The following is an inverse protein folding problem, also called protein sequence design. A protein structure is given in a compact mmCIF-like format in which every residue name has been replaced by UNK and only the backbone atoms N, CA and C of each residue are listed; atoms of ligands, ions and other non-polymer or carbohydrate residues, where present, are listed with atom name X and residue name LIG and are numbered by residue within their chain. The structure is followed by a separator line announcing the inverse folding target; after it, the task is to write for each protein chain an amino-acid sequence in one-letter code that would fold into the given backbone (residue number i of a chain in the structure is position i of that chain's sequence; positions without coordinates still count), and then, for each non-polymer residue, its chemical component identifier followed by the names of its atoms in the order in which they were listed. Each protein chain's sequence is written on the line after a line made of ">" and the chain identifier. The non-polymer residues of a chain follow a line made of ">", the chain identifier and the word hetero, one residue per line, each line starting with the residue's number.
data_IF_425108261578
#
_entry.id   IF_425108261578
#
_cell.length_a   1.000
_cell.length_b   1.000
_cell.length_c   1.000
_cell.angle_alpha   90.00
_cell.angle_beta   90.00
_cell.angle_gamma   90.00
#
_symmetry.space_group_name_H-M   'P 1'
#
loop_
_entity.id
_entity.type
_entity.pdbx_description
1 polymer ?
#
# COMPACT_ATOMS: atom_id res chain seq x y z
N UNK A 1 0.85 -14.80 -24.32
CA UNK A 1 2.09 -14.71 -23.63
C UNK A 1 2.46 -13.36 -23.07
N UNK A 2 1.48 -12.83 -22.29
CA UNK A 2 1.62 -11.44 -21.20
C UNK A 2 3.19 -12.02 -20.63
N UNK A 3 4.14 -11.01 -21.04
CA UNK A 3 4.88 -10.87 -20.19
C UNK A 3 4.85 -9.73 -19.29
N UNK A 4 4.41 -10.19 -18.05
CA UNK A 4 4.15 -9.78 -16.74
C UNK A 4 5.50 -9.15 -16.55
N UNK A 5 5.62 -7.48 -16.77
CA UNK A 5 7.10 -6.65 -16.92
C UNK A 5 7.49 -6.76 -15.08
N UNK A 6 8.37 -7.50 -14.54
CA UNK A 6 8.65 -7.15 -13.54
C UNK A 6 8.93 -5.72 -13.14
N UNK A 7 8.05 -4.86 -12.11
CA UNK A 7 8.47 -3.59 -11.70
C UNK A 7 9.64 -3.62 -11.22
N UNK A 8 10.31 -2.50 -11.25
CA UNK A 8 11.66 -1.77 -10.56
C UNK A 8 11.37 -1.34 -9.27
N UNK A 9 11.82 -1.21 -8.27
CA UNK A 9 12.01 -0.81 -6.86
C UNK A 9 11.36 0.38 -7.19
N UNK A 10 11.86 1.60 -7.85
CA UNK A 10 10.83 2.63 -8.08
C UNK A 10 9.66 2.81 -8.07
N UNK A 11 9.23 1.71 -9.75
CA UNK A 11 8.09 1.49 -9.63
C UNK A 11 7.12 0.90 -8.52
N UNK A 12 7.52 0.33 -7.43
CA UNK A 12 7.21 -0.64 -7.12
C UNK A 12 6.39 0.53 -6.11
N UNK A 13 7.83 1.60 -5.55
CA UNK A 13 6.96 2.47 -4.59
C UNK A 13 6.19 3.22 -4.60
N UNK A 14 6.48 3.79 -6.61
CA UNK A 14 4.88 4.87 -7.36
C UNK A 14 3.77 3.66 -7.30
N UNK A 15 3.77 2.63 -7.66
CA UNK A 15 2.51 2.26 -7.49
C UNK A 15 1.98 1.73 -6.05
N UNK A 16 2.64 1.55 -5.00
CA UNK A 16 2.30 1.80 -3.54
C UNK A 16 1.94 3.28 -3.51
N UNK A 17 2.88 4.33 -3.85
CA UNK A 17 2.00 5.97 -3.63
C UNK A 17 0.88 5.89 -4.47
N UNK A 18 0.65 5.54 -5.64
CA UNK A 18 -0.80 5.80 -6.48
C UNK A 18 -2.40 5.29 -5.73
N UNK A 19 -1.95 4.27 -4.70
CA UNK A 19 -2.89 3.04 -4.22
C UNK A 19 -3.36 4.54 -2.83
N UNK A 20 -2.32 5.81 -2.67
CA UNK A 20 -2.44 6.22 -1.40
C UNK A 20 -2.63 7.80 -1.96
N UNK A 21 -2.74 8.21 -2.78
CA UNK A 21 -2.77 9.50 -3.36
C UNK A 21 -4.42 10.83 -3.31
N UNK A 22 -4.09 11.44 -2.13
CA UNK A 22 -5.12 12.01 -1.55
C UNK A 22 -6.57 12.02 -2.74
N UNK A 23 -5.96 12.70 -4.15
CA UNK A 23 -7.01 12.99 -5.07
C UNK A 23 -7.58 11.81 -5.79
N UNK A 24 -6.87 10.74 -5.56
CA UNK A 24 -6.71 9.53 -6.89
C UNK A 24 -7.16 8.36 -6.28
N UNK A 25 -6.45 8.11 -5.39
CA UNK A 25 -6.06 6.64 -4.75
C UNK A 25 -7.65 6.31 -3.81
N UNK A 26 -7.60 4.49 -4.15
CA UNK A 26 -8.69 3.95 -3.81
C UNK A 26 -8.53 3.85 -2.09
N UNK A 27 -7.00 3.66 -1.17
CA UNK A 27 -7.11 3.71 -0.07
C UNK A 27 -7.98 5.14 0.83
N UNK A 28 -7.98 6.33 0.33
CA UNK A 28 -7.85 7.04 0.84
C UNK A 28 -10.26 7.60 0.93
N UNK A 29 -10.37 6.56 -0.77
CA UNK A 29 -11.44 6.53 -1.40
C UNK A 29 -12.44 5.97 0.02
N UNK A 30 -11.73 4.47 0.00
CA UNK A 30 -12.38 3.91 1.40
C UNK A 30 -12.50 4.21 2.73
N UNK A 31 -12.03 4.95 3.01
CA UNK A 31 -11.79 5.46 4.44
C UNK A 31 -13.18 6.38 5.00
N UNK A 32 -13.31 7.11 3.52
CA UNK A 32 -14.66 8.07 3.63
C UNK A 32 -13.94 9.54 3.85
N UNK A 33 -14.67 10.37 4.37
CA UNK A 33 -14.43 12.06 4.63
C UNK A 33 -13.88 12.39 5.92
N UNK A 34 -14.28 11.16 6.67
CA UNK A 34 -13.57 11.20 8.29
C UNK A 34 -12.28 10.36 8.70
N UNK A 35 -11.82 9.75 7.25
CA UNK A 35 -10.73 8.87 7.40
C UNK A 35 -9.23 9.78 7.03
N UNK A 36 -8.20 9.04 7.24
CA UNK A 36 -6.45 10.06 6.87
C UNK A 36 -6.96 10.25 5.01
N UNK A 37 -6.21 11.90 5.03
CA UNK A 37 -6.57 12.17 3.58
C UNK A 37 -5.84 11.44 2.71
N UNK A 38 -4.64 10.95 2.60
CA UNK A 38 -3.43 9.61 1.79
C UNK A 38 -2.05 10.85 1.87
N UNK A 39 -1.85 10.48 0.85
CA UNK A 39 -0.48 11.19 0.49
C UNK A 39 -0.24 11.58 -0.43
N UNK A 40 1.23 12.47 -0.85
CA UNK A 40 1.30 13.48 -1.81
C UNK A 40 1.58 12.71 -2.99
N UNK A 41 1.57 13.36 -3.95
CA UNK A 41 2.29 12.27 -5.18
C UNK A 41 4.14 12.46 -5.40
N UNK A 42 4.43 13.41 -4.53
CA UNK A 42 6.38 13.01 -4.46
C UNK A 42 6.39 12.41 -3.06
N UNK A 43 5.20 11.96 -1.93
CA UNK A 43 5.36 11.03 -1.11
C UNK A 43 6.77 10.60 -0.72
N UNK A 44 7.72 10.50 0.28
CA UNK A 44 8.80 9.62 0.44
C UNK A 44 8.51 8.14 1.29
N UNK A 45 8.92 7.22 1.15
CA UNK A 45 8.57 5.41 1.25
C UNK A 45 8.39 5.73 2.47
N UNK A 46 9.16 6.66 3.86
CA UNK A 46 8.33 6.69 5.29
C UNK A 46 7.50 6.96 5.37
N UNK A 47 6.81 8.28 4.51
CA UNK A 47 5.76 8.87 4.75
C UNK A 47 4.15 8.15 3.91
N UNK A 48 4.34 6.73 3.02
CA UNK A 48 3.99 6.03 2.34
C UNK A 48 3.42 5.10 3.48
N UNK A 49 4.62 4.54 3.81
CA UNK A 49 4.51 3.03 5.31
C UNK A 49 3.59 3.80 6.31
N UNK A 50 3.86 5.23 6.64
CA UNK A 50 3.33 5.83 8.02
C UNK A 50 1.66 5.95 7.67
N UNK A 51 1.57 6.35 6.85
CA UNK A 51 0.12 6.78 5.84
C UNK A 51 -0.78 5.50 5.68
N UNK A 52 0.44 4.17 4.96
CA UNK A 52 -1.05 2.79 5.54
C UNK A 52 -1.19 2.13 7.08
N UNK A 53 -0.21 2.47 7.91
CA UNK A 53 -0.42 2.45 9.16
C UNK A 53 -1.68 3.21 9.83
N UNK A 54 -1.69 4.18 9.21
CA UNK A 54 -2.68 5.36 9.70
C UNK A 54 -4.01 4.65 9.31
N UNK A 55 -4.43 4.32 7.86
CA UNK A 55 -5.36 3.65 7.46
C UNK A 55 -5.98 2.26 7.73
N UNK A 56 -4.72 1.58 7.85
CA UNK A 56 -5.24 0.34 8.81
C UNK A 56 -5.79 0.55 10.29
N UNK A 57 -5.60 1.53 10.77
CA UNK A 57 -5.97 1.63 12.23
C UNK A 57 -7.60 2.27 12.20
N UNK A 58 -7.83 3.16 10.99
CA UNK A 58 -9.00 3.49 10.98
C UNK A 58 -10.02 2.85 11.09
N UNK A 59 -11.60 3.29 12.11
CA UNK A 59 -12.07 2.05 12.28
C UNK A 59 -13.17 1.83 11.05
N UNK A 60 -13.25 2.56 10.65
CA UNK A 60 -13.96 2.16 9.00
C UNK A 60 -13.25 1.33 7.99
N UNK A 61 -11.92 1.01 8.24
CA UNK A 61 -11.60 0.06 7.09
C UNK A 61 -12.05 -1.42 7.38
N UNK A 62 -12.45 -2.36 6.71
CA UNK A 62 -12.94 -3.24 6.71
C UNK A 62 -11.81 -4.42 7.65
N UNK A 63 -11.85 -4.97 8.57
CA UNK A 63 -10.87 -6.19 8.86
C UNK A 63 -9.92 -6.31 8.20
N UNK A 64 -10.25 -7.07 7.16
CA UNK A 64 -9.60 -7.87 6.11
C UNK A 64 -8.48 -6.66 5.39
N UNK A 65 -9.26 -5.46 5.02
CA UNK A 65 -8.16 -4.21 4.26
C UNK A 65 -7.30 -4.17 5.45
N UNK A 66 -8.06 -3.42 6.51
CA UNK A 66 -7.02 -2.99 7.29
C UNK A 66 -5.47 -4.40 7.56
N UNK A 67 -5.75 -5.41 7.89
CA UNK A 67 -4.80 -6.53 8.15
C UNK A 67 -3.60 -6.49 7.08
N UNK A 68 -4.33 -5.89 5.82
CA UNK A 68 -3.49 -6.22 4.74
C UNK A 68 -2.29 -4.91 4.47
N UNK A 69 -2.88 -3.68 4.70
CA UNK A 69 -2.15 -2.53 4.86
C UNK A 69 -1.75 -2.43 5.99
N UNK A 70 -1.72 -3.12 7.30
CA UNK A 70 -0.65 -3.18 8.65
C UNK A 70 0.51 -4.11 7.85
N UNK A 71 0.42 -4.82 7.24
CA UNK A 71 1.36 -6.02 6.95
C UNK A 71 2.25 -4.36 5.16
N UNK A 72 1.75 -4.31 4.67
CA UNK A 72 2.23 -3.28 3.86
C UNK A 72 2.89 -2.16 4.67
N UNK A 73 2.31 -1.72 5.15
CA UNK A 73 3.25 -0.79 6.51
C UNK A 73 4.31 -0.97 6.71
N UNK A 74 4.24 -2.52 7.36
CA UNK A 74 5.46 -3.06 8.18
C UNK A 74 6.69 -3.48 6.79
N UNK A 75 5.96 -3.86 6.10
CA UNK A 75 7.17 -4.22 4.76
C UNK A 75 7.36 -3.24 4.19
N UNK A 76 6.58 -2.19 4.08
CA UNK A 76 7.10 -0.59 3.41
C UNK A 76 8.55 0.26 4.78
N UNK A 77 8.55 -0.08 5.98
CA UNK A 77 8.84 0.78 7.07
C UNK A 77 10.24 -0.44 7.10
N UNK A 78 10.41 -1.44 7.09
CA UNK A 78 10.95 -2.29 6.44
C UNK A 78 12.40 -1.70 5.08
N UNK A 79 11.51 -1.65 4.27
CA UNK A 79 12.08 -1.02 2.99
C UNK A 79 12.68 0.30 3.15
N UNK A 80 12.65 1.38 4.13
CA UNK A 80 13.20 2.73 4.52
C UNK A 80 14.91 2.39 4.65
N UNK A 81 14.74 1.16 5.69
CA UNK A 81 16.38 0.64 6.39
C UNK A 81 16.81 -0.19 5.78
N UNK A 82 16.23 -1.11 4.90
CA UNK A 82 16.76 -1.86 3.67
C UNK A 82 18.22 -1.76 3.72
N UNK A 83 18.99 -2.69 3.05
CA UNK A 83 20.32 -2.52 2.36
C UNK A 83 19.84 -2.86 0.99
N UNK A 84 20.57 -2.06 -0.36
CA UNK A 84 20.24 -2.34 -1.43
C UNK A 84 19.71 -3.74 -1.84
N UNK A 85 20.08 -5.21 -1.35
CA UNK A 85 19.99 -6.26 -2.10
C UNK A 85 19.14 -6.77 -1.20
N UNK A 86 18.21 -5.99 -0.31
CA UNK A 86 16.59 -6.95 0.66
C UNK A 86 15.27 -5.61 0.23
N UNK A 87 16.02 -4.19 -0.02
CA UNK A 87 15.01 -3.22 -0.22
C UNK A 87 13.70 -3.98 -1.28
N UNK A 88 14.43 -4.33 -2.34
CA UNK A 88 13.08 -4.63 -3.44
C UNK A 88 12.15 -5.89 -3.24
N UNK A 89 12.93 -7.27 -2.24
CA UNK A 89 12.21 -8.13 -1.91
C UNK A 89 10.89 -7.00 -0.71
N UNK A 90 11.52 -6.48 -0.11
CA UNK A 90 10.30 -5.30 1.17
C UNK A 90 9.53 -4.79 0.25
N UNK A 91 9.68 -3.90 -0.68
CA UNK A 91 8.50 -3.74 -1.48
C UNK A 91 7.82 -4.40 -2.49
N UNK A 92 8.26 -5.47 -3.06
CA UNK A 92 7.55 -6.34 -3.42
C UNK A 92 6.25 -6.96 -2.88
N UNK A 93 6.83 -7.11 -1.07
CA UNK A 93 5.82 -7.55 -0.04
C UNK A 93 5.05 -6.59 0.28
N UNK A 94 5.25 -5.22 0.14
CA UNK A 94 3.80 -4.18 0.33
C UNK A 94 3.26 -3.73 -0.42
N UNK A 95 4.03 -4.03 -2.09
CA UNK A 95 2.87 -3.78 -2.85
C UNK A 95 1.81 -5.07 -3.26
N UNK A 96 2.30 -6.39 -3.31
CA UNK A 96 1.67 -7.64 -2.74
C UNK A 96 0.29 -7.38 -1.65
N UNK A 97 0.93 -6.75 -0.50
CA UNK A 97 0.05 -6.52 0.42
C UNK A 97 -1.27 -5.71 -0.07
N UNK A 98 -1.06 -4.46 -0.45
CA UNK A 98 -1.62 -3.35 -1.27
C UNK A 98 -2.58 -4.11 -1.93
N UNK A 99 -2.29 -4.83 -3.36
CA UNK A 99 -3.19 -5.67 -4.27
C UNK A 99 -4.35 -6.45 -3.57
N UNK A 100 -3.49 -6.82 -2.08
CA UNK A 100 -4.42 -8.74 -1.46
C UNK A 100 -5.44 -7.41 -0.64
N UNK A 101 -5.08 -6.57 -0.27
CA UNK A 101 -5.69 -5.39 0.50
C UNK A 101 -7.09 -4.80 -0.42
N UNK A 102 -6.83 -4.40 -1.76
CA UNK A 102 -7.91 -4.15 -2.74
C UNK A 102 -8.40 -4.89 -2.91
N UNK A 103 -8.36 -6.29 -3.52
CA UNK A 103 -9.17 -7.27 -3.62
C UNK A 103 -10.34 -7.85 -2.63
N UNK A 104 -9.58 -7.84 -1.48
CA UNK A 104 -10.28 -7.79 -0.18
C UNK A 104 -11.63 -6.34 -0.21
N UNK A 105 -11.17 -5.11 -0.34
CA UNK A 105 -12.18 -4.56 -0.62
C UNK A 105 -13.71 -4.28 -2.09
N UNK A 106 -12.80 -4.99 -2.44
CA UNK A 106 -13.54 -5.41 -4.17
C UNK A 106 -14.68 -6.19 -3.88
N UNK A 107 -14.22 -7.34 -2.68
CA UNK A 107 -15.47 -8.20 -2.65
C UNK A 107 -15.02 -9.38 -3.36
N UNK A 108 -13.67 -9.50 -3.99
CA UNK A 108 -13.12 -10.79 -4.91
C UNK A 108 -12.70 -11.62 -3.89
N UNK A 109 -12.92 -11.71 -2.84
CA UNK A 109 -12.31 -13.03 -1.80
C UNK A 109 -12.65 -14.60 -2.77
N UNK A 110 -11.96 -15.23 -2.63
CA UNK A 110 -12.16 -16.79 -3.31
C UNK A 110 -12.71 -17.60 -2.16
N UNK A 111 -13.67 -18.00 -2.79
CA UNK A 111 -14.92 -18.99 -1.70
C UNK A 111 -14.16 -20.71 -1.55
#
# INVERSE_FOLDING_TARGET
>A
MNTEKRLTAPELVDEIRSSLIVATGWIPALSGPDGPSGVPEDAPLSEIARSLGEFANTPTTPPAVAQQLRRAAESAAAATSADSATVYGHLGAAYAYVLQAHRAASGDAPN
#
